data_IF_384073431629
#
_entry.id   IF_384073431629
#
_cell.length_a   1.000
_cell.length_b   1.000
_cell.length_c   1.000
_cell.angle_alpha   90.00
_cell.angle_beta   90.00
_cell.angle_gamma   90.00
#
_symmetry.space_group_name_H-M   'P 1'
#
loop_
_entity.id
_entity.type
_entity.pdbx_description
1 polymer ?
#
# COMPACT_ATOMS: atom_id res chain seq x y z
N UNK A 1 14.11 18.79 -2.08
CA UNK A 1 14.98 18.59 -3.21
C UNK A 1 16.11 19.90 -2.82
N UNK A 2 15.62 20.64 -3.23
CA UNK A 2 16.73 22.06 -3.25
C UNK A 2 17.53 22.18 -2.02
N UNK A 3 17.12 22.09 -0.90
CA UNK A 3 17.60 22.23 0.22
C UNK A 3 18.45 20.70 0.68
N UNK A 4 18.27 19.57 -0.36
CA UNK A 4 19.34 18.37 -0.28
C UNK A 4 20.15 18.57 -1.16
N UNK A 5 19.61 19.25 -2.55
CA UNK A 5 21.12 18.89 -3.41
C UNK A 5 21.86 20.39 -3.03
N UNK A 6 21.80 21.47 -2.30
CA UNK A 6 23.11 22.56 -1.65
C UNK A 6 23.40 21.60 -0.38
N UNK A 7 23.23 20.85 0.28
CA UNK A 7 23.92 20.16 1.22
C UNK A 7 24.76 18.73 0.86
N UNK A 8 24.25 18.12 0.44
CA UNK A 8 24.51 17.04 -0.65
C UNK A 8 24.39 17.12 -2.08
N UNK A 9 25.55 17.80 -2.62
CA UNK A 9 25.25 17.87 -4.24
C UNK A 9 25.76 16.51 -5.17
N UNK A 10 26.64 15.54 -4.30
CA UNK A 10 26.96 14.36 -4.74
C UNK A 10 26.13 13.45 -4.38
N UNK A 11 25.01 13.16 -3.70
CA UNK A 11 24.00 12.20 -3.55
C UNK A 11 22.51 12.54 -4.44
N UNK A 12 22.09 11.13 -4.25
CA UNK A 12 20.36 11.84 -5.13
C UNK A 12 19.38 11.04 -3.89
N UNK A 13 18.39 12.20 -4.05
CA UNK A 13 17.55 11.84 -2.87
C UNK A 13 16.17 11.10 -3.83
N UNK A 14 15.75 10.39 -2.98
CA UNK A 14 14.54 9.60 -3.58
C UNK A 14 12.83 9.83 -3.09
N UNK A 15 12.09 9.61 -3.47
CA UNK A 15 10.79 10.15 -2.74
C UNK A 15 10.32 8.41 -2.80
N UNK A 16 10.30 7.59 -1.92
CA UNK A 16 9.94 6.08 -2.28
C UNK A 16 8.21 6.09 -1.62
N UNK A 17 7.93 6.25 -0.69
CA UNK A 17 6.42 5.80 -0.33
C UNK A 17 5.63 7.10 0.76
N UNK A 18 4.24 7.02 0.58
CA UNK A 18 3.72 7.80 1.73
C UNK A 18 3.70 6.95 3.38
N UNK A 19 3.56 7.84 4.01
CA UNK A 19 3.30 7.40 5.53
C UNK A 19 2.28 7.39 5.83
N UNK A 20 1.17 6.76 6.03
CA UNK A 20 -0.31 6.54 6.45
C UNK A 20 -0.93 7.53 7.54
N UNK A 21 0.60 8.33 8.64
CA UNK A 21 0.21 9.22 9.61
C UNK A 21 0.28 10.94 8.86
N UNK A 22 0.80 10.91 7.77
CA UNK A 22 1.38 12.36 7.07
C UNK A 22 2.87 12.08 6.64
N UNK A 23 3.28 11.87 5.69
CA UNK A 23 4.95 11.82 5.71
C UNK A 23 5.03 11.36 4.21
N UNK A 24 6.41 11.60 3.55
CA UNK A 24 6.62 10.55 2.84
C UNK A 24 8.22 10.31 2.89
N UNK A 25 8.42 8.80 2.96
CA UNK A 25 9.49 8.05 3.47
C UNK A 25 10.70 8.24 2.15
N UNK A 26 12.20 8.87 2.55
CA UNK A 26 12.63 9.47 1.75
C UNK A 26 13.95 8.45 2.08
N UNK A 27 14.72 8.28 0.64
CA UNK A 27 15.94 7.62 0.78
C UNK A 27 17.33 8.42 0.10
N UNK A 28 18.28 7.62 0.11
CA UNK A 28 19.66 8.48 -0.29
C UNK A 28 20.17 7.62 -1.37
N UNK A 29 20.51 7.90 -2.57
CA UNK A 29 20.81 6.45 -3.22
C UNK A 29 22.68 7.20 -3.71
N UNK A 30 23.17 6.12 -3.73
CA UNK A 30 24.84 6.18 -3.73
C UNK A 30 25.53 6.77 -3.10
N UNK A 31 24.93 6.58 -1.73
CA UNK A 31 25.93 6.85 -0.37
C UNK A 31 25.21 6.24 1.10
N UNK A 32 26.01 6.02 2.29
CA UNK A 32 25.37 5.71 3.41
C UNK A 32 24.08 6.58 3.35
N UNK A 33 22.92 6.15 4.62
CA UNK A 33 22.07 7.01 4.96
C UNK A 33 22.56 8.32 5.65
N UNK A 34 22.00 9.31 5.80
CA UNK A 34 21.91 10.36 6.62
C UNK A 34 22.25 10.42 7.85
N UNK A 35 22.84 10.74 8.34
CA UNK A 35 23.36 10.95 10.05
C UNK A 35 21.85 11.52 10.72
N UNK A 36 21.74 11.12 12.00
CA UNK A 36 20.68 12.28 12.67
C UNK A 36 21.28 13.86 12.52
N UNK A 37 22.57 14.28 12.78
CA UNK A 37 23.35 15.36 12.47
C UNK A 37 22.88 15.84 11.06
N UNK A 38 23.25 15.36 10.75
CA UNK A 38 22.76 15.43 8.56
C UNK A 38 21.37 15.67 8.41
N UNK A 39 20.57 14.89 9.20
CA UNK A 39 19.32 14.86 8.70
C UNK A 39 18.46 16.42 10.07
N UNK A 40 18.97 16.79 10.75
CA UNK A 40 18.69 17.66 11.31
C UNK A 40 19.53 19.55 10.76
N UNK A 41 20.54 19.07 10.23
CA UNK A 41 21.09 19.83 9.06
C UNK A 41 20.01 20.35 8.33
N UNK A 42 19.59 19.25 7.58
CA UNK A 42 18.71 19.16 6.17
C UNK A 42 17.48 20.19 6.81
N UNK A 43 16.74 19.97 8.03
CA UNK A 43 15.96 20.00 8.17
C UNK A 43 16.12 22.24 8.41
N UNK A 44 16.91 22.23 9.37
CA UNK A 44 17.47 23.80 9.41
C UNK A 44 17.33 24.45 8.10
N UNK A 45 18.10 23.93 6.90
CA UNK A 45 18.39 24.17 5.94
C UNK A 45 17.13 24.64 5.55
N UNK A 46 16.07 23.97 5.31
CA UNK A 46 14.76 23.87 4.72
C UNK A 46 13.81 24.96 5.61
N UNK A 47 14.02 25.16 6.95
CA UNK A 47 13.50 26.04 8.07
C UNK A 47 14.13 27.79 7.34
N UNK A 48 15.43 27.38 6.68
CA UNK A 48 15.92 28.99 6.33
C UNK A 48 15.38 29.36 4.93
N UNK A 49 15.19 28.14 3.91
CA UNK A 49 14.18 28.06 2.93
C UNK A 49 13.13 29.21 2.99
N UNK A 50 12.19 28.20 4.24
CA UNK A 50 10.77 29.05 4.62
C UNK A 50 10.68 30.36 5.13
N UNK A 51 12.08 30.56 5.86
CA UNK A 51 11.66 31.86 6.62
C UNK A 51 12.31 32.84 5.18
N UNK A 52 12.80 32.60 4.57
CA UNK A 52 13.22 33.29 3.27
C UNK A 52 11.55 33.63 2.14
N UNK A 53 10.77 33.46 2.53
CA UNK A 53 9.43 33.66 1.56
C UNK A 53 9.59 33.41 0.26
N UNK A 54 10.57 32.45 -0.10
CA UNK A 54 11.04 32.28 -1.79
C UNK A 54 9.60 32.05 -2.88
N UNK A 55 9.49 33.22 -3.85
CA UNK A 55 8.37 32.55 -4.59
C UNK A 55 8.80 31.17 -5.41
N UNK A 56 7.84 30.56 -5.67
CA UNK A 56 8.16 29.64 -6.77
C UNK A 56 7.47 29.88 -8.14
N UNK A 57 8.58 29.87 -9.13
CA UNK A 57 8.46 30.51 -10.23
C UNK A 57 7.70 29.62 -11.30
N UNK A 58 6.61 29.51 -11.86
CA UNK A 58 5.83 28.57 -13.30
C UNK A 58 6.24 28.92 -14.34
N UNK A 59 7.16 28.06 -15.31
CA UNK A 59 7.63 28.18 -16.87
C UNK A 59 7.09 27.29 -17.19
N UNK A 60 6.30 27.75 -18.53
CA UNK A 60 6.03 26.53 -19.53
C UNK A 60 7.12 26.68 -20.52
N UNK A 61 7.88 25.21 -21.08
CA UNK A 61 8.91 25.01 -21.34
C UNK A 61 9.15 24.21 -22.46
N UNK A 62 9.48 24.26 -23.85
CA UNK A 62 9.77 22.71 -24.70
C UNK A 62 9.74 21.92 -24.26
N UNK A 63 9.11 20.27 -24.91
CA UNK A 63 10.01 19.18 -24.19
C UNK A 63 11.82 18.88 -24.18
N UNK A 64 11.58 19.18 -25.29
CA UNK A 64 13.49 19.07 -26.12
C UNK A 64 14.46 19.79 -24.95
N UNK A 65 13.93 21.33 -24.43
CA UNK A 65 14.75 21.93 -23.97
C UNK A 65 14.73 21.09 -22.25
N UNK A 66 13.23 21.04 -21.89
CA UNK A 66 13.45 20.29 -20.62
C UNK A 66 14.23 18.67 -20.51
N UNK A 67 13.76 18.16 -21.15
CA UNK A 67 14.82 16.91 -21.75
C UNK A 67 16.24 17.22 -21.66
N UNK A 68 16.96 18.08 -21.99
CA UNK A 68 18.41 18.38 -21.84
C UNK A 68 18.94 18.85 -20.48
N UNK A 69 17.71 19.72 -19.89
CA UNK A 69 18.46 19.85 -18.88
C UNK A 69 18.07 19.08 -17.73
N UNK A 70 17.37 17.84 -17.47
CA UNK A 70 17.09 16.78 -16.88
C UNK A 70 18.59 16.16 -17.49
N UNK A 71 18.55 15.81 -18.60
CA UNK A 71 19.98 15.39 -19.27
C UNK A 71 21.32 15.67 -18.07
N UNK A 72 22.05 16.89 -18.23
CA UNK A 72 22.47 17.32 -17.76
C UNK A 72 22.95 17.73 -16.21
N UNK A 73 21.67 17.78 -15.90
CA UNK A 73 21.50 17.30 -14.22
C UNK A 73 21.71 15.79 -13.80
N UNK A 74 21.47 14.72 -15.12
CA UNK A 74 21.58 12.99 -14.49
C UNK A 74 20.47 12.69 -14.32
N UNK A 75 19.59 13.21 -14.26
CA UNK A 75 17.95 12.79 -14.17
C UNK A 75 17.28 12.22 -14.87
N UNK A 76 18.19 10.52 -15.05
CA UNK A 76 17.70 9.39 -16.48
C UNK A 76 16.25 8.86 -16.43
N UNK A 77 15.69 9.14 -15.20
CA UNK A 77 14.23 8.47 -14.87
C UNK A 77 13.33 9.50 -15.17
N UNK A 78 13.34 10.86 -15.02
CA UNK A 78 12.60 11.85 -15.56
C UNK A 78 12.56 11.76 -17.10
N UNK A 79 13.90 11.59 -18.05
CA UNK A 79 14.21 11.37 -19.00
C UNK A 79 13.68 10.31 -19.40
N UNK A 80 13.42 9.53 -18.98
CA UNK A 80 12.82 8.35 -19.87
C UNK A 80 11.08 8.61 -19.78
N UNK A 81 10.53 9.18 -18.76
CA UNK A 81 9.29 9.51 -18.58
C UNK A 81 8.53 10.39 -19.56
N UNK A 82 9.82 11.52 -19.71
CA UNK A 82 9.27 12.41 -20.75
C UNK A 82 9.72 11.81 -22.27
N UNK A 83 10.37 10.70 -22.49
CA UNK A 83 10.22 10.12 -23.89
C UNK A 83 8.54 9.71 -24.66
N UNK A 84 8.06 9.30 -23.47
CA UNK A 84 6.12 8.42 -23.84
C UNK A 84 5.26 9.23 -23.38
N UNK A 85 5.61 11.14 -23.27
CA UNK A 85 4.69 11.92 -23.02
C UNK A 85 4.50 12.47 -24.36
N UNK A 86 2.79 12.58 -24.71
CA UNK A 86 2.19 13.11 -25.60
C UNK A 86 2.30 14.88 -26.26
N UNK A 87 2.11 15.92 -25.00
CA UNK A 87 2.29 17.25 -24.89
C UNK A 87 3.82 17.70 -25.49
N UNK A 88 3.66 18.37 -26.60
CA UNK A 88 4.80 18.90 -26.88
C UNK A 88 6.12 19.92 -25.75
N UNK A 89 5.28 20.24 -24.70
CA UNK A 89 5.39 21.40 -23.50
C UNK A 89 5.21 20.69 -22.78
N UNK A 90 6.37 21.04 -21.37
CA UNK A 90 6.57 20.83 -19.95
C UNK A 90 6.33 22.20 -18.75
N UNK A 91 5.35 21.98 -17.85
CA UNK A 91 5.33 22.46 -16.86
C UNK A 91 6.52 22.83 -15.97
N UNK A 92 7.26 23.07 -15.72
CA UNK A 92 8.57 23.29 -14.67
C UNK A 92 8.17 24.12 -13.66
N UNK A 93 8.41 24.11 -12.69
CA UNK A 93 8.86 24.90 -10.97
C UNK A 93 10.34 25.40 -11.23
N UNK A 94 10.16 26.45 -10.41
CA UNK A 94 11.37 26.68 -10.01
C UNK A 94 11.94 27.61 -8.68
N UNK A 95 12.55 27.20 -8.13
CA UNK A 95 12.91 27.97 -6.69
C UNK A 95 14.67 28.14 -6.84
N UNK A 96 15.22 29.43 -7.04
CA UNK A 96 16.09 30.12 -7.30
C UNK A 96 16.71 29.28 -8.82
N UNK A 97 18.10 28.84 -8.84
CA UNK A 97 18.19 27.94 -10.06
C UNK A 97 18.04 26.48 -10.36
N UNK A 98 17.10 25.92 -9.16
CA UNK A 98 16.11 24.72 -9.20
C UNK A 98 15.43 24.78 -9.94
N UNK A 99 15.28 23.93 -11.09
CA UNK A 99 13.80 23.47 -11.70
C UNK A 99 13.51 22.52 -12.08
N UNK A 100 12.08 21.86 -11.34
CA UNK A 100 11.73 20.49 -11.75
C UNK A 100 10.71 20.56 -12.38
N UNK A 101 10.16 19.24 -12.54
CA UNK A 101 8.83 19.04 -13.15
C UNK A 101 7.77 17.86 -11.81
N UNK A 102 6.96 18.70 -11.31
CA UNK A 102 6.45 17.72 -10.16
C UNK A 102 4.90 17.72 -10.94
N UNK A 103 4.14 16.89 -10.44
CA UNK A 103 2.77 15.67 -11.01
C UNK A 103 1.99 17.04 -10.25
N UNK A 104 1.48 18.61 -10.26
CA UNK A 104 0.44 18.59 -9.71
C UNK A 104 0.97 20.21 -9.52
N UNK A 105 -0.04 21.14 -8.40
CA UNK A 105 0.29 22.39 -8.11
C UNK A 105 0.91 22.71 -7.43
N UNK A 106 2.01 23.78 -7.18
CA UNK A 106 3.23 24.53 -6.05
C UNK A 106 2.10 25.06 -5.26
N UNK A 107 2.32 25.24 -3.99
CA UNK A 107 2.15 26.86 -3.12
C UNK A 107 2.63 27.67 -3.61
N UNK A 108 2.40 29.29 -3.67
CA UNK A 108 2.91 30.16 -4.45
C UNK A 108 4.42 30.51 -3.97
N UNK A 109 4.82 30.46 -2.80
CA UNK A 109 6.49 30.57 -1.99
C UNK A 109 6.62 29.75 -0.51
N UNK A 110 7.86 29.31 -0.65
CA UNK A 110 8.19 28.61 0.31
C UNK A 110 7.61 28.87 1.85
N UNK A 111 7.07 30.36 2.27
CA UNK A 111 6.74 30.42 3.59
C UNK A 111 5.64 29.80 3.96
N UNK A 112 4.65 29.20 2.89
CA UNK A 112 3.63 27.99 2.98
C UNK A 112 3.83 27.01 3.71
N UNK A 113 5.03 26.41 3.58
CA UNK A 113 5.74 25.06 3.68
C UNK A 113 5.94 25.22 5.68
N UNK A 114 5.13 25.63 6.36
CA UNK A 114 5.75 25.96 7.42
C UNK A 114 5.61 24.67 8.91
N UNK A 115 4.55 23.75 8.30
CA UNK A 115 4.16 22.60 8.85
C UNK A 115 4.95 21.26 8.45
N UNK A 116 6.42 21.22 8.91
CA UNK A 116 7.00 19.89 8.50
C UNK A 116 8.24 19.39 9.85
N UNK A 117 8.64 17.93 9.55
CA UNK A 117 9.74 17.88 10.10
C UNK A 117 10.54 16.91 9.87
N UNK A 118 11.68 16.34 9.90
CA UNK A 118 12.67 15.26 9.48
C UNK A 118 12.45 14.37 10.97
N UNK A 119 12.06 12.86 10.46
CA UNK A 119 12.70 11.85 11.20
C UNK A 119 13.56 11.26 11.08
N UNK A 120 14.46 10.33 11.30
CA UNK A 120 15.40 9.31 11.43
C UNK A 120 14.60 8.16 11.28
N UNK A 121 14.35 7.15 9.88
CA UNK A 121 13.70 5.68 9.73
C UNK A 121 14.48 5.02 9.52
N UNK A 122 14.94 3.69 9.65
CA UNK A 122 15.69 2.58 9.37
C UNK A 122 16.83 3.06 8.37
N UNK A 123 16.54 3.16 7.34
CA UNK A 123 17.79 3.25 5.99
C UNK A 123 17.65 4.88 5.50
N UNK A 124 16.49 5.46 6.22
CA UNK A 124 15.97 6.63 5.63
C UNK A 124 15.92 8.11 6.59
N UNK A 125 14.79 8.41 6.04
CA UNK A 125 14.35 9.56 6.76
C UNK A 125 12.70 10.02 6.48
N UNK A 126 11.93 10.20 7.65
CA UNK A 126 10.32 10.81 7.10
C UNK A 126 10.66 12.28 7.10
N UNK A 127 10.11 12.81 5.47
CA UNK A 127 9.56 14.24 5.62
C UNK A 127 7.86 13.68 6.04
N UNK A 128 7.75 14.64 7.73
CA UNK A 128 6.30 14.42 8.26
C UNK A 128 5.65 16.10 7.41
N UNK A 129 4.35 15.73 6.94
CA UNK A 129 3.65 17.21 7.18
C UNK A 129 2.12 17.14 7.31
N UNK A 130 2.01 18.27 7.71
CA UNK A 130 -0.05 18.37 7.98
C UNK A 130 -0.86 17.58 6.68
N UNK A 131 -1.93 16.92 8.03
CA UNK A 131 -3.19 16.56 6.96
C UNK A 131 -4.22 17.49 6.77
N UNK A 132 -4.99 17.29 5.69
CA UNK A 132 -6.01 18.60 5.76
C UNK A 132 -7.51 18.53 6.81
N UNK A 133 -6.88 17.46 7.74
CA UNK A 133 -8.19 17.62 9.02
C UNK A 133 -7.37 18.04 10.00
N UNK A 134 -6.01 17.91 9.98
CA UNK A 134 -4.95 18.42 11.16
C UNK A 134 -4.09 19.33 10.67
N UNK A 135 -4.73 20.90 9.76
CA UNK A 135 -3.73 21.32 9.00
C UNK A 135 -2.43 22.06 9.35
N UNK A 136 -2.33 22.06 11.07
CA UNK A 136 -1.57 22.94 11.67
C UNK A 136 -0.60 21.90 12.73
N UNK A 137 -0.92 20.36 12.88
CA UNK A 137 -0.16 19.50 13.91
C UNK A 137 0.17 18.47 12.99
N UNK A 138 1.31 18.09 13.26
CA UNK A 138 1.57 16.76 13.02
C UNK A 138 2.02 15.58 13.90
N UNK A 139 1.01 14.57 13.11
CA UNK A 139 0.52 14.09 13.88
C UNK A 139 1.96 12.81 14.08
N UNK A 140 1.76 11.91 15.02
CA UNK A 140 2.55 11.20 15.38
C UNK A 140 3.44 10.23 14.13
N UNK A 141 4.58 9.87 14.70
CA UNK A 141 4.49 8.34 13.48
C UNK A 141 4.13 7.33 13.85
N UNK A 142 3.76 6.61 13.54
CA UNK A 142 3.34 5.06 14.21
C UNK A 142 4.60 4.11 13.63
N UNK A 143 4.68 3.27 14.46
CA UNK A 143 5.55 2.09 14.26
C UNK A 143 4.99 1.16 13.48
N UNK A 144 5.46 0.95 11.94
CA UNK A 144 4.35 -0.01 11.33
C UNK A 144 5.57 -0.86 10.26
N UNK A 145 6.35 -1.52 11.64
CA UNK A 145 7.85 -2.34 10.83
C UNK A 145 7.53 -3.16 9.97
N UNK A 146 6.52 -4.13 9.77
CA UNK A 146 5.78 -5.07 8.78
C UNK A 146 5.45 -4.07 7.54
N UNK A 147 5.23 -3.32 7.38
CA UNK A 147 4.69 -2.55 6.48
C UNK A 147 5.82 -1.80 5.72
N UNK A 148 6.74 -1.30 6.34
CA UNK A 148 8.17 -0.96 5.55
C UNK A 148 8.88 -1.96 5.52
N UNK A 149 9.39 -3.02 5.53
CA UNK A 149 9.43 -4.48 5.28
C UNK A 149 8.43 -4.63 3.82
N UNK A 150 7.50 -4.45 3.84
CA UNK A 150 6.95 -4.82 2.56
C UNK A 150 7.03 -3.69 1.19
N UNK A 151 7.41 -2.49 1.66
CA UNK A 151 7.96 -1.59 0.84
C UNK A 151 9.23 -1.67 0.67
N UNK A 152 10.62 -1.81 1.14
CA UNK A 152 12.11 -2.45 1.00
C UNK A 152 11.55 -3.35 -0.05
N UNK A 153 11.03 -4.50 0.54
CA UNK A 153 11.11 -6.20 -0.45
C UNK A 153 10.43 -5.63 -1.94
N UNK A 154 9.34 -4.74 -1.92
CA UNK A 154 8.60 -3.87 -3.64
C UNK A 154 9.78 -3.39 -4.44
N UNK A 155 10.66 -2.42 -3.57
CA UNK A 155 11.66 -1.50 -3.78
C UNK A 155 12.61 -2.87 -5.18
N UNK A 156 13.24 -3.31 -3.77
CA UNK A 156 14.03 -4.66 -4.00
C UNK A 156 13.41 -5.39 -5.82
N UNK A 157 12.01 -5.77 -5.44
CA UNK A 157 11.52 -6.70 -6.64
C UNK A 157 11.47 -5.47 -7.96
N UNK A 158 10.63 -4.26 -8.41
CA UNK A 158 11.06 -3.58 -8.81
C UNK A 158 12.95 -3.54 -9.24
N UNK A 159 13.80 -3.08 -8.74
CA UNK A 159 15.32 -3.12 -8.77
C UNK A 159 16.11 -4.56 -9.70
N UNK A 160 15.19 -5.17 -9.30
CA UNK A 160 15.70 -6.64 -9.64
C UNK A 160 15.47 -7.04 -11.25
N UNK A 161 13.57 -6.08 -11.44
CA UNK A 161 13.23 -5.87 -13.07
C UNK A 161 13.40 -4.94 -13.71
N UNK A 162 14.31 -3.95 -13.08
CA UNK A 162 14.30 -2.96 -14.22
C UNK A 162 14.37 -2.25 -14.20
N UNK A 163 12.82 -2.08 -13.54
CA UNK A 163 11.32 -0.83 -13.56
C UNK A 163 11.21 -0.12 -12.61
N UNK A 164 12.01 0.23 -11.78
CA UNK A 164 11.69 1.47 -10.28
C UNK A 164 11.34 2.40 -11.07
N UNK A 165 10.84 2.79 -12.34
CA UNK A 165 9.60 3.89 -12.20
C UNK A 165 9.12 3.46 -13.63
N UNK A 166 7.96 4.39 -13.61
CA UNK A 166 7.25 3.99 -15.05
C UNK A 166 7.41 4.51 -15.82
N UNK A 167 8.50 5.05 -16.47
CA UNK A 167 9.72 5.45 -17.48
C UNK A 167 10.58 4.42 -17.41
N UNK A 168 10.93 3.47 -16.93
CA UNK A 168 11.43 2.36 -16.65
C UNK A 168 10.87 1.13 -17.06
N UNK A 169 9.56 0.96 -16.84
CA UNK A 169 8.84 0.08 -17.35
C UNK A 169 7.81 0.45 -18.49
N UNK A 170 7.84 1.82 -19.68
CA UNK A 170 7.75 1.56 -20.80
C UNK A 170 8.62 1.51 -21.78
N UNK A 171 9.67 1.60 -20.88
CA UNK A 171 11.43 0.86 -22.00
C UNK A 171 11.36 -0.45 -21.83
N UNK A 172 10.51 -0.90 -20.84
CA UNK A 172 10.67 -2.37 -21.04
C UNK A 172 9.55 -3.08 -21.54
N UNK A 173 8.61 -2.47 -21.86
CA UNK A 173 7.58 -2.35 -23.01
C UNK A 173 7.58 -2.49 -24.72
N UNK A 174 8.65 -1.29 -24.42
CA UNK A 174 8.47 -1.08 -25.86
C UNK A 174 9.69 -1.71 -26.19
N UNK A 175 10.52 -2.39 -25.27
CA UNK A 175 11.44 -3.22 -25.59
C UNK A 175 11.34 -5.06 -26.01
N UNK A 176 9.80 -5.29 -25.57
CA UNK A 176 9.20 -6.23 -25.45
C UNK A 176 9.24 -6.87 -24.81
N UNK A 177 9.70 -6.92 -23.84
CA UNK A 177 9.75 -7.65 -22.67
C UNK A 177 8.04 -7.35 -21.12
N UNK A 178 7.45 -6.86 -21.67
CA UNK A 178 6.22 -6.67 -21.05
C UNK A 178 5.94 -8.33 -20.55
N UNK A 179 6.05 -9.85 -21.28
CA UNK A 179 5.68 -10.71 -20.64
C UNK A 179 6.56 -11.33 -19.54
N UNK A 180 7.75 -10.75 -20.13
CA UNK A 180 9.14 -11.14 -19.11
C UNK A 180 8.97 -10.41 -17.15
N UNK A 181 8.34 -9.32 -17.32
CA UNK A 181 8.06 -8.35 -16.05
C UNK A 181 7.06 -9.08 -15.61
N UNK A 182 5.54 -9.63 -16.22
CA UNK A 182 4.51 -10.47 -15.50
C UNK A 182 5.02 -11.43 -15.20
N UNK A 183 5.63 -12.25 -15.50
CA UNK A 183 6.35 -14.08 -15.11
C UNK A 183 6.70 -13.90 -14.13
N UNK A 184 8.17 -12.59 -13.99
CA UNK A 184 8.63 -12.35 -12.78
C UNK A 184 8.00 -11.94 -11.66
N UNK A 185 6.88 -11.21 -11.80
CA UNK A 185 6.41 -10.62 -10.92
C UNK A 185 5.17 -11.80 -10.65
N UNK A 186 4.87 -12.47 -11.03
CA UNK A 186 3.82 -13.39 -10.91
C UNK A 186 4.61 -14.73 -9.70
N UNK A 187 5.78 -14.62 -10.44
CA UNK A 187 6.71 -15.44 -9.69
C UNK A 187 7.32 -15.24 -7.97
N UNK A 188 7.61 -13.77 -8.21
CA UNK A 188 7.90 -12.81 -7.14
C UNK A 188 6.60 -13.02 -5.90
N UNK A 189 4.95 -13.11 -6.02
CA UNK A 189 4.13 -12.67 -5.77
C UNK A 189 3.70 -14.32 -5.41
N UNK A 190 4.19 -15.24 -6.13
CA UNK A 190 4.40 -16.83 -5.93
C UNK A 190 4.61 -17.22 -4.34
N UNK A 191 5.95 -16.66 -4.65
CA UNK A 191 7.36 -17.12 -3.77
C UNK A 191 6.59 -16.53 -2.48
N UNK A 192 5.82 -15.43 -2.30
CA UNK A 192 5.49 -14.45 -0.96
C UNK A 192 4.18 -15.32 -0.32
N UNK A 193 3.68 -15.98 -1.05
CA UNK A 193 1.96 -16.85 -0.76
C UNK A 193 2.33 -17.41 -0.26
N UNK A 194 3.73 -18.66 -1.13
CA UNK A 194 4.45 -19.75 -0.55
C UNK A 194 5.20 -19.42 1.21
N UNK A 195 5.69 -18.43 1.45
CA UNK A 195 6.13 -18.89 2.39
C UNK A 195 4.69 -18.24 3.64
N UNK A 196 4.29 -17.23 3.17
CA UNK A 196 2.24 -16.82 4.37
C UNK A 196 1.94 -18.15 4.58
N UNK A 197 1.69 -19.70 3.33
CA UNK A 197 1.32 -20.82 3.35
C UNK A 197 2.27 -21.90 5.05
N UNK A 198 3.52 -21.77 4.64
CA UNK A 198 4.67 -21.93 5.23
C UNK A 198 4.22 -21.49 6.71
N UNK A 199 3.70 -20.26 7.00
CA UNK A 199 3.88 -19.51 8.64
C UNK A 199 2.46 -20.03 8.88
N UNK A 200 1.23 -19.76 7.89
CA UNK A 200 -0.14 -20.93 8.37
C UNK A 200 0.35 -22.09 8.51
N UNK A 201 1.10 -22.86 8.29
CA UNK A 201 0.97 -24.49 8.56
C UNK A 201 1.76 -24.67 10.15
N UNK A 202 2.94 -23.88 9.92
CA UNK A 202 3.81 -23.56 11.64
C UNK A 202 3.15 -23.33 12.06
N UNK A 203 1.37 -22.54 12.57
CA UNK A 203 0.83 -22.08 13.27
C UNK A 203 -0.60 -22.52 13.34
N UNK A 204 -0.84 -24.06 12.69
CA UNK A 204 -1.61 -24.49 12.26
C UNK A 204 -2.46 -25.36 12.98
N UNK A 205 -1.63 -25.87 14.47
CA UNK A 205 -1.69 -26.74 15.44
C UNK A 205 -2.52 -25.76 16.43
N UNK A 206 -2.65 -24.36 16.21
CA UNK A 206 -2.78 -23.43 16.96
C UNK A 206 -3.63 -22.55 16.52
N UNK A 207 -4.00 -22.37 15.27
CA UNK A 207 -4.90 -21.54 14.56
C UNK A 207 -5.21 -21.88 13.30
N UNK A 208 -6.54 -22.64 13.54
CA UNK A 208 -7.70 -23.57 12.50
C UNK A 208 -7.98 -22.32 11.68
N UNK A 209 -8.33 -21.10 11.94
CA UNK A 209 -8.76 -19.71 11.04
C UNK A 209 -7.95 -19.11 10.71
N UNK A 210 -7.95 -18.88 9.06
CA UNK A 210 -7.05 -17.71 8.83
C UNK A 210 -8.14 -16.88 8.48
N UNK A 211 -7.65 -15.63 8.86
CA UNK A 211 -8.66 -14.30 8.43
C UNK A 211 -7.88 -13.79 7.67
N UNK A 212 -8.37 -13.22 6.14
CA UNK A 212 -7.88 -12.54 4.96
C UNK A 212 -8.64 -11.34 5.02
N UNK A 213 -8.09 -9.81 5.58
CA UNK A 213 -8.47 -9.06 5.35
C UNK A 213 -7.74 -7.76 4.02
N UNK A 214 -8.75 -6.79 3.90
CA UNK A 214 -8.45 -5.53 2.72
C UNK A 214 -9.09 -4.99 2.36
N UNK A 215 -8.90 -4.14 1.63
CA UNK A 215 -10.26 -2.83 0.94
C UNK A 215 -10.52 -3.43 -0.08
N UNK A 216 -11.90 -2.76 -0.86
CA UNK A 216 -12.59 -3.78 -1.94
C UNK A 216 -11.51 -3.75 -2.82
N UNK A 217 -11.61 -5.07 -3.80
CA UNK A 217 -10.47 -4.76 -5.52
C UNK A 217 -8.79 -4.78 -4.67
N UNK A 218 -8.64 -5.17 -4.00
CA UNK A 218 -7.29 -5.75 -3.59
C UNK A 218 -6.69 -6.44 -3.38
N UNK A 219 -7.61 -7.56 -4.28
CA UNK A 219 -7.03 -9.27 -4.54
C UNK A 219 -7.58 -9.98 -3.85
N UNK A 220 -8.44 -10.06 -2.56
CA UNK A 220 -8.31 -10.61 -1.55
C UNK A 220 -8.80 -12.05 -1.70
N UNK A 221 -10.05 -12.50 -2.96
CA UNK A 221 -10.29 -13.53 -3.45
C UNK A 221 -9.15 -14.33 -4.18
N UNK A 222 -8.64 -13.61 -5.16
CA UNK A 222 -7.29 -13.90 -5.96
C UNK A 222 -6.41 -15.24 -5.01
N UNK A 223 -5.83 -14.07 -4.25
CA UNK A 223 -5.06 -14.17 -3.12
C UNK A 223 -5.56 -15.65 -1.78
N UNK A 224 -6.83 -15.23 -1.30
CA UNK A 224 -7.60 -16.52 -0.73
C UNK A 224 -7.31 -17.97 -1.90
N UNK A 225 -7.70 -18.24 -2.46
CA UNK A 225 -7.88 -19.15 -3.76
C UNK A 225 -6.10 -19.75 -3.96
N UNK A 226 -5.14 -18.47 -4.07
CA UNK A 226 -3.90 -18.86 -4.14
C UNK A 226 -3.20 -19.74 -3.12
N UNK A 227 -3.26 -19.11 -2.04
CA UNK A 227 -3.23 -19.36 -0.73
C UNK A 227 -3.59 -21.03 -0.29
N UNK A 228 -4.51 -21.34 -0.77
CA UNK A 228 -5.82 -22.28 -0.93
C UNK A 228 -4.75 -23.39 -1.66
N UNK A 229 -4.27 -23.29 -2.72
CA UNK A 229 -3.28 -24.07 -3.70
C UNK A 229 -2.00 -24.13 -2.49
N UNK A 230 -1.80 -23.66 -2.27
CA UNK A 230 -0.12 -23.45 -1.41
C UNK A 230 -0.77 -24.19 -0.37
N UNK A 231 -1.50 -24.23 0.10
CA UNK A 231 -2.02 -25.24 1.87
C UNK A 231 -1.94 -25.99 1.37
N UNK A 232 -2.76 -26.61 0.30
CA UNK A 232 -3.16 -27.96 -0.34
C UNK A 232 -1.46 -28.48 -0.96
N UNK A 233 -0.82 -28.17 -1.03
CA UNK A 233 0.47 -28.66 -1.67
C UNK A 233 1.44 -28.65 -0.47
N UNK A 234 0.71 -28.30 0.51
CA UNK A 234 1.50 -28.65 1.73
C UNK A 234 1.01 -29.46 2.25
N UNK A 235 -0.27 -30.75 2.07
CA UNK A 235 -0.74 -31.22 2.65
C UNK A 235 -2.05 -30.95 3.81
N UNK A 236 -2.36 -29.47 4.12
CA UNK A 236 -3.28 -29.01 5.05
C UNK A 236 -4.62 -28.90 3.51
N UNK A 237 -5.80 -28.77 3.90
CA UNK A 237 -6.75 -29.64 3.39
C UNK A 237 -8.03 -27.77 3.83
N UNK A 238 -7.72 -26.79 3.29
CA UNK A 238 -8.29 -25.40 3.46
C UNK A 238 -9.91 -25.17 2.74
N UNK A 239 -10.71 -24.86 3.93
CA UNK A 239 -11.80 -24.82 3.55
C UNK A 239 -12.90 -23.20 3.28
N UNK A 240 -12.77 -22.88 2.28
CA UNK A 240 -13.01 -21.16 2.51
C UNK A 240 -14.17 -20.68 2.64
N UNK A 241 -14.52 -19.91 3.05
CA UNK A 241 -15.86 -19.35 4.05
C UNK A 241 -15.57 -17.89 3.35
N UNK A 242 -16.81 -17.50 2.71
CA UNK A 242 -17.24 -15.69 2.07
C UNK A 242 -18.26 -15.42 2.90
N UNK A 243 -17.15 -13.86 3.71
CA UNK A 243 -18.04 -13.47 5.01
C UNK A 243 -19.25 -12.35 4.05
N UNK A 244 -18.95 -12.35 3.06
CA UNK A 244 -20.68 -11.83 2.60
C UNK A 244 -21.87 -12.62 2.71
N UNK A 245 -21.47 -14.38 2.61
CA UNK A 245 -22.61 -14.97 2.85
C UNK A 245 -23.35 -15.04 4.43
N UNK A 246 -22.74 -13.85 4.88
CA UNK A 246 -23.29 -13.84 6.77
C UNK A 246 -23.80 -12.60 6.63
N UNK A 247 -24.40 -12.08 5.28
CA UNK A 247 -24.53 -10.44 5.87
C UNK A 247 -26.10 -10.62 6.56
N UNK A 248 -26.69 -9.74 7.10
CA UNK A 248 -28.06 -9.73 8.32
C UNK A 248 -29.18 -9.26 6.28
N UNK A 249 -30.67 -9.61 6.72
CA UNK A 249 -31.44 -9.30 5.62
C UNK A 249 -31.29 -7.61 5.44
N UNK A 250 -31.48 -7.48 4.23
CA UNK A 250 -31.43 -6.05 3.48
C UNK A 250 -32.55 -4.99 4.73
N UNK A 251 -33.18 -5.42 4.87
CA UNK A 251 -33.95 -4.61 5.76
C UNK A 251 -33.71 -4.40 7.53
N UNK A 252 -32.47 -5.29 7.53
CA UNK A 252 -32.17 -5.29 8.98
C UNK A 252 -30.56 -4.66 8.96
N UNK A 253 -30.09 -4.29 7.61
CA UNK A 253 -28.58 -4.14 7.12
C UNK A 253 -28.32 -2.29 8.24
N UNK A 254 -27.37 -1.84 8.25
CA UNK A 254 -27.56 -0.44 8.85
C UNK A 254 -27.61 0.92 8.24
N UNK A 255 -28.26 1.81 8.55
CA UNK A 255 -28.53 2.72 7.57
C UNK A 255 -26.63 3.68 8.23
N UNK A 256 -26.36 4.50 6.77
CA UNK A 256 -25.35 5.39 6.58
C UNK A 256 -25.81 6.78 7.50
N UNK A 257 -24.98 7.77 7.17
CA UNK A 257 -25.45 9.36 7.76
C UNK A 257 -26.35 9.87 6.45
N UNK A 258 -26.62 9.43 5.32
CA UNK A 258 -27.65 9.44 4.62
C UNK A 258 -28.93 9.14 4.25
N UNK A 259 -29.22 7.99 5.44
CA UNK A 259 -30.16 6.96 5.10
C UNK A 259 -30.66 6.05 4.70
N UNK A 260 -28.95 5.69 3.61
CA UNK A 260 -28.98 4.64 2.85
C UNK A 260 -28.19 3.13 3.18
N UNK A 261 -28.69 2.02 3.04
CA UNK A 261 -28.37 1.16 3.99
C UNK A 261 -26.47 0.62 3.85
N UNK A 262 -26.19 0.86 4.53
CA UNK A 262 -24.65 0.64 5.08
C UNK A 262 -23.76 -0.80 4.86
N UNK A 263 -23.82 -1.34 3.89
CA UNK A 263 -23.29 -2.74 3.70
C UNK A 263 -21.58 -2.90 3.75
N UNK A 264 -21.45 -1.78 4.01
CA UNK A 264 -19.23 -1.36 4.79
C UNK A 264 -19.33 -1.89 6.02
N UNK A 265 -20.69 -1.37 6.88
CA UNK A 265 -20.69 -1.47 8.12
C UNK A 265 -20.33 -3.01 9.01
N UNK A 266 -19.39 -3.03 9.98
CA UNK A 266 -19.79 -4.31 10.27
C UNK A 266 -20.94 -5.11 11.14
N UNK A 267 -22.02 -4.00 11.53
CA UNK A 267 -23.34 -4.49 11.40
C UNK A 267 -24.26 -5.16 10.66
N UNK A 268 -23.81 -5.01 9.30
CA UNK A 268 -24.20 -5.81 8.08
C UNK A 268 -24.06 -7.08 7.97
N UNK A 269 -23.10 -7.50 8.71
CA UNK A 269 -22.98 -9.25 9.24
C UNK A 269 -23.64 -9.49 10.65
N UNK A 270 -23.97 -10.59 10.13
CA UNK A 270 -24.36 -11.57 11.63
C UNK A 270 -23.20 -12.01 12.18
N UNK A 271 -22.39 -11.20 12.96
CA UNK A 271 -21.51 -11.76 13.64
C UNK A 271 -21.59 -13.00 14.23
N UNK A 272 -22.68 -13.18 15.07
CA UNK A 272 -22.62 -13.84 16.01
C UNK A 272 -23.07 -15.71 15.66
N UNK A 273 -23.74 -15.51 14.42
CA UNK A 273 -24.20 -16.59 13.81
C UNK A 273 -22.76 -17.06 13.19
N UNK A 274 -21.70 -16.09 12.33
CA UNK A 274 -20.50 -16.44 12.11
C UNK A 274 -19.85 -17.24 13.47
N UNK A 275 -19.31 -16.76 14.06
CA UNK A 275 -18.35 -17.35 15.21
C UNK A 275 -19.20 -18.24 15.93
N UNK A 276 -20.79 -18.71 16.38
CA UNK A 276 -20.96 -19.86 16.01
C UNK A 276 -20.84 -20.47 15.01
N UNK A 277 -21.08 -20.77 14.09
CA UNK A 277 -21.02 -21.43 13.06
C UNK A 277 -19.11 -22.37 12.75
N UNK A 278 -18.15 -21.31 13.37
CA UNK A 278 -16.96 -21.01 13.15
C UNK A 278 -16.54 -21.93 14.14
N UNK A 279 -16.89 -21.42 15.01
CA UNK A 279 -16.77 -22.51 16.85
C UNK A 279 -17.19 -24.14 16.41
N UNK A 280 -18.55 -24.34 15.51
CA UNK A 280 -18.98 -26.01 15.26
C UNK A 280 -18.15 -26.45 14.61
N UNK A 281 -18.05 -25.76 13.73
CA UNK A 281 -17.00 -25.91 12.42
C UNK A 281 -15.13 -26.57 12.83
N UNK A 282 -15.11 -25.83 13.62
CA UNK A 282 -13.53 -26.40 14.48
C UNK A 282 -13.63 -27.20 15.25
N UNK A 283 -15.00 -27.81 15.83
CA UNK A 283 -15.29 -28.46 16.54
C UNK A 283 -15.49 -30.06 15.76
N UNK A 284 -15.22 -30.22 14.24
CA UNK A 284 -15.74 -31.04 13.75
C UNK A 284 -17.65 -31.50 13.65
N UNK A 285 -18.27 -30.50 14.07
CA UNK A 285 -19.99 -30.85 14.10
C UNK A 285 -20.25 -30.21 12.55
N UNK A 286 -21.29 -30.34 11.90
CA UNK A 286 -22.21 -30.48 11.03
C UNK A 286 -23.16 -29.29 11.38
N UNK A 287 -22.85 -28.58 10.21
CA UNK A 287 -22.94 -26.84 10.05
C UNK A 287 -23.67 -26.22 8.68
N UNK A 288 -24.87 -26.13 8.88
CA UNK A 288 -25.91 -25.25 7.71
C UNK A 288 -25.28 -23.76 7.27
N UNK A 289 -24.19 -23.60 6.61
CA UNK A 289 -23.82 -22.64 6.13
C UNK A 289 -24.73 -21.21 5.24
N UNK A 290 -25.12 -20.26 5.90
CA UNK A 290 -25.93 -19.69 4.99
C UNK A 290 -25.42 -19.46 3.49
N UNK A 291 -26.36 -18.78 2.47
CA UNK A 291 -26.36 -18.23 1.41
C UNK A 291 -27.01 -16.81 1.34
N UNK A 292 -25.73 -15.90 0.97
CA UNK A 292 -27.03 -14.42 0.86
C UNK A 292 -26.90 -14.35 -0.43
N UNK A 293 -28.30 -13.87 -0.64
CA UNK A 293 -28.77 -13.62 -1.77
C UNK A 293 -28.85 -12.48 -2.35
N UNK A 294 -27.66 -11.78 -3.54
CA UNK A 294 -27.84 -10.43 -3.19
C UNK A 294 -28.90 -9.89 -4.49
N UNK A 295 -29.50 -10.81 -4.92
CA UNK A 295 -30.93 -10.03 -5.62
C UNK A 295 -32.17 -9.97 -4.84
N UNK A 296 -32.66 -10.98 -3.99
CA UNK A 296 -33.56 -10.65 -3.05
C UNK A 296 -33.14 -9.99 -1.77
N UNK A 297 -31.70 -9.93 -1.74
CA UNK A 297 -31.10 -9.10 -0.20
C UNK A 297 -31.60 -10.40 1.29
N UNK A 298 -31.54 -10.95 1.01
CA UNK A 298 -31.82 -12.08 2.82
C UNK A 298 -30.96 -13.41 2.27
N UNK A 299 -30.83 -13.60 3.35
CA UNK A 299 -29.62 -14.90 3.77
C UNK A 299 -30.76 -16.14 3.00
N UNK A 300 -30.28 -17.18 2.76
CA UNK A 300 -30.92 -18.36 2.28
C UNK A 300 -29.56 -19.52 2.78
N UNK A 301 -30.62 -20.72 3.13
CA UNK A 301 -30.25 -22.18 3.72
C UNK A 301 -28.97 -22.02 2.72
N UNK A 302 -27.80 -22.52 2.68
CA UNK A 302 -26.69 -22.94 1.90
C UNK A 302 -26.49 -24.16 2.05
N UNK A 303 -25.16 -24.46 2.21
CA UNK A 303 -24.24 -26.01 2.03
C UNK A 303 -24.42 -26.51 3.29
N UNK A 304 -24.86 -27.83 3.36
CA UNK A 304 -24.34 -28.45 4.62
C UNK A 304 -22.84 -29.09 4.86
N UNK A 305 -22.20 -28.46 5.75
CA UNK A 305 -20.74 -28.41 5.94
C UNK A 305 -19.87 -29.20 6.89
N UNK A 306 -19.09 -30.43 7.27
CA UNK A 306 -18.36 -30.64 8.12
C UNK A 306 -16.87 -30.74 8.01
N UNK A 307 -16.56 -30.27 9.30
CA UNK A 307 -14.48 -30.19 8.72
C UNK A 307 -13.96 -31.21 9.58
N UNK A 308 -13.10 -31.56 8.60
CA UNK A 308 -12.32 -33.02 9.38
C UNK A 308 -11.37 -32.29 9.95
N UNK A 309 -10.95 -32.83 11.19
CA UNK A 309 -9.13 -32.22 11.82
C UNK A 309 -8.41 -31.39 11.57
N UNK A 310 -7.87 -31.81 10.32
CA UNK A 310 -6.50 -31.65 9.35
C UNK A 310 -7.41 -30.36 8.18
N UNK A 311 -8.33 -30.36 8.61
CA UNK A 311 -8.71 -28.62 7.60
C UNK A 311 -8.79 -27.70 8.02
N UNK A 312 -8.28 -26.89 7.93
CA UNK A 312 -8.37 -25.36 8.09
C UNK A 312 -9.70 -24.36 7.41
N UNK A 313 -9.67 -23.56 8.48
CA UNK A 313 -10.95 -22.27 7.79
C UNK A 313 -9.90 -21.09 6.60
N UNK A 314 -10.17 -20.78 6.17
CA UNK A 314 -10.12 -19.52 5.30
C UNK A 314 -11.61 -18.53 5.46
N UNK A 315 -11.38 -17.43 5.96
CA UNK A 315 -12.39 -16.16 6.11
C UNK A 315 -12.00 -15.35 5.73
N UNK A 316 -12.27 -14.71 4.51
CA UNK A 316 -12.29 -13.95 3.55
C UNK A 316 -13.53 -12.30 3.71
N UNK A 317 -12.95 -11.09 4.03
CA UNK A 317 -13.70 -10.02 3.60
C UNK A 317 -13.35 -8.95 4.18
N UNK A 318 -13.84 -7.52 4.21
CA UNK A 318 -13.32 -6.61 4.36
C UNK A 318 -13.40 -6.32 6.12
N UNK A 319 -13.94 -7.11 6.69
CA UNK A 319 -13.75 -6.86 8.51
C UNK A 319 -13.25 -8.31 8.56
N UNK A 320 -12.31 -8.93 7.83
CA UNK A 320 -11.76 -10.30 8.61
C UNK A 320 -10.69 -9.72 9.57
N UNK A 321 -10.16 -8.61 9.73
CA UNK A 321 -9.43 -8.20 10.89
C UNK A 321 -9.63 -7.49 12.34
N UNK A 322 -11.45 -6.96 12.00
CA UNK A 322 -12.12 -6.60 12.82
C UNK A 322 -12.01 -7.06 14.25
N UNK A 323 -11.56 -6.74 15.41
CA UNK A 323 -11.35 -7.09 16.88
C UNK A 323 -13.17 -7.79 17.18
N UNK A 324 -13.91 -6.88 16.46
CA UNK A 324 -15.13 -7.43 16.95
C UNK A 324 -15.97 -8.56 15.93
N UNK A 325 -15.57 -8.99 14.68
CA UNK A 325 -15.83 -9.92 13.94
C UNK A 325 -16.42 -11.02 14.59
N UNK A 326 -15.39 -11.65 15.26
CA UNK A 326 -15.89 -13.23 16.30
C UNK A 326 -15.85 -12.67 18.07
N UNK A 327 -16.77 -12.34 18.54
CA UNK A 327 -16.71 -11.76 19.69
C UNK A 327 -16.46 -12.93 20.87
N UNK A 328 -16.65 -14.24 20.15
CA UNK A 328 -16.33 -15.97 21.51
C UNK A 328 -15.14 -16.33 20.74
N UNK A 329 -14.35 -16.45 19.89
CA UNK A 329 -13.02 -16.68 19.51
C UNK A 329 -11.72 -15.71 19.80
N UNK A 330 -11.09 -16.42 20.68
CA UNK A 330 -9.65 -16.35 21.10
C UNK A 330 -8.96 -15.60 19.73
N UNK A 331 -8.32 -14.34 19.44
CA UNK A 331 -7.03 -14.15 18.84
C UNK A 331 -6.16 -14.85 18.06
N UNK A 332 -5.73 -15.51 19.46
CA UNK A 332 -4.67 -16.32 19.55
C UNK A 332 -5.13 -17.65 18.48
N UNK A 333 -6.44 -18.29 18.14
CA UNK A 333 -7.01 -19.68 17.35
C UNK A 333 -7.11 -19.21 16.14
N UNK A 334 -6.64 -17.28 16.00
CA UNK A 334 -6.61 -16.69 14.16
C UNK A 334 -5.10 -16.80 13.93
N UNK A 335 -5.34 -16.96 12.23
CA UNK A 335 -3.98 -16.59 11.64
C UNK A 335 -4.34 -15.41 10.62
N UNK A 336 -3.64 -14.38 10.73
CA UNK A 336 -4.15 -12.74 10.37
C UNK A 336 -3.33 -12.25 9.17
N UNK A 337 -3.83 -12.47 8.13
CA UNK A 337 -3.01 -11.42 6.83
C UNK A 337 -4.02 -10.49 6.35
N UNK A 338 -3.74 -9.08 6.27
CA UNK A 338 -3.91 -8.34 5.55
C UNK A 338 -3.25 -8.14 3.89
N UNK A 339 -4.17 -7.75 3.53
CA UNK A 339 -4.17 -7.78 1.97
C UNK A 339 -4.15 -6.41 1.18
N UNK A 340 -3.40 -5.38 0.61
CA UNK A 340 -3.72 -4.00 0.55
C UNK A 340 -2.48 -3.64 -1.16
N UNK A 341 -2.98 -2.95 -1.54
CA UNK A 341 -2.07 -2.81 -3.29
C UNK A 341 -1.28 -1.39 -2.63
N UNK A 342 -0.30 -1.24 -1.53
CA UNK A 342 0.39 -0.59 -0.77
C UNK A 342 1.41 -0.09 -1.88
N UNK A 343 1.59 -0.96 -3.01
CA UNK A 343 2.68 -0.72 -3.08
C UNK A 343 2.88 -0.36 -4.74
N UNK A 344 2.83 0.87 -5.09
CA UNK A 344 2.64 1.80 -6.63
C UNK A 344 4.06 2.17 -6.84
N UNK A 345 3.82 2.02 -8.44
CA UNK A 345 5.14 2.31 -9.16
C UNK A 345 5.32 3.76 -9.39
N UNK A 346 6.12 4.62 -8.57
CA UNK A 346 6.66 5.92 -9.09
C UNK A 346 7.02 6.42 -10.29
N UNK A 347 6.27 7.42 -10.71
CA UNK A 347 6.65 8.16 -12.09
C UNK A 347 8.01 8.77 -12.08
N UNK A 348 8.81 9.44 -11.21
CA UNK A 348 10.16 9.01 -10.95
C UNK A 348 10.22 9.32 -10.00
N UNK A 349 11.90 9.35 -9.65
CA UNK A 349 12.58 9.13 -8.07
C UNK A 349 11.85 10.08 -7.28
N UNK A 350 11.28 11.44 -7.46
CA UNK A 350 10.90 12.39 -6.81
C UNK A 350 9.21 12.65 -6.81
N UNK A 351 8.57 12.13 -8.09
CA UNK A 351 7.29 11.99 -8.22
C UNK A 351 6.56 10.73 -8.29
N UNK A 352 5.81 10.79 -7.25
CA UNK A 352 4.87 9.75 -7.19
C UNK A 352 3.32 10.06 -7.75
N UNK A 353 2.95 8.46 -7.70
CA UNK A 353 1.17 8.83 -8.02
C UNK A 353 0.67 8.88 -6.65
N UNK A 354 0.12 9.60 -6.63
CA UNK A 354 -1.01 9.86 -5.04
C UNK A 354 -1.58 8.37 -5.09
N UNK A 355 -1.86 8.02 -3.87
CA UNK A 355 -3.02 7.29 -3.36
C UNK A 355 -3.65 7.94 -2.38
#
# INVERSE_FOLDING_TARGET
EVAFEDLFPTAALTVDHSVASGGFFCQVMSRKPLSDEEIQALEAHMRELVAADIPFEKTQVPIAEAIAYFEKKGMQDKVRLLRYRQKDHLVLYQLQEHKDYHHGYMVPSTGFLKYFALAPMGEGFVLRYTRRHSPTELLPMPAYPKLLDTFRQYGAWLSRLGIESVGALDDAIAAGRSREVILVSEALQEQQIADIAQQVVEHSRQARIVLIAGPSSSGKTTFSKRLAVQLLAQGISPYPIELDNYFVDREETPLDENGHFDFEALGALNTTLLADHLLHLVGGEEVQLPHYNFKNGCSEPGDVVRLHKDELIILEGIHGLNPKLLPNIPLKDTFRIYVSCLTQLNLDRHNRIST
#
